data_IF_910658317349
#
_entry.id   IF_910658317349
#
_cell.length_a   1.000
_cell.length_b   1.000
_cell.length_c   1.000
_cell.angle_alpha   90.00
_cell.angle_beta   90.00
_cell.angle_gamma   90.00
#
_symmetry.space_group_name_H-M   'P 1'
#
loop_
_entity.id
_entity.type
_entity.pdbx_description
1 polymer ?
#
# COMPACT_ATOMS: atom_id res chain seq x y z
N UNK A 1 -15.39 -1.28 -25.66
CA UNK A 1 -16.36 -2.40 -25.92
C UNK A 1 -15.98 -3.60 -25.06
N UNK A 2 -15.13 -4.46 -25.60
CA UNK A 2 -14.70 -5.65 -24.89
C UNK A 2 -13.55 -6.34 -25.62
N UNK A 3 -13.01 -7.39 -25.01
CA UNK A 3 -11.90 -8.14 -25.62
C UNK A 3 -10.56 -7.45 -25.34
N UNK A 4 -10.57 -6.51 -24.39
CA UNK A 4 -9.35 -5.78 -24.02
C UNK A 4 -9.23 -5.66 -22.51
N UNK A 5 -8.01 -5.61 -22.01
CA UNK A 5 -7.77 -5.51 -20.57
C UNK A 5 -8.60 -6.56 -19.82
N UNK A 6 -9.04 -7.57 -20.52
CA UNK A 6 -9.84 -8.64 -19.92
C UNK A 6 -9.15 -9.14 -18.66
N UNK A 7 -7.84 -9.09 -18.67
CA UNK A 7 -7.05 -9.56 -17.53
C UNK A 7 -7.40 -8.74 -16.29
N UNK A 8 -7.80 -7.49 -16.47
CA UNK A 8 -8.15 -6.64 -15.34
C UNK A 8 -9.31 -7.25 -14.55
N UNK A 9 -10.21 -7.91 -15.26
CA UNK A 9 -11.36 -8.55 -14.62
C UNK A 9 -10.92 -9.76 -13.80
N UNK A 10 -9.95 -10.53 -14.30
CA UNK A 10 -9.48 -11.72 -13.58
C UNK A 10 -8.91 -11.33 -12.21
N UNK A 11 -8.06 -10.32 -12.19
CA UNK A 11 -7.47 -9.88 -10.93
C UNK A 11 -8.54 -9.33 -10.01
N UNK A 12 -9.47 -8.52 -10.54
CA UNK A 12 -10.54 -7.97 -9.73
C UNK A 12 -11.44 -9.09 -9.19
N UNK A 13 -11.79 -10.04 -10.04
CA UNK A 13 -12.65 -11.14 -9.61
C UNK A 13 -11.98 -11.93 -8.50
N UNK A 14 -10.67 -12.13 -8.62
CA UNK A 14 -9.95 -12.87 -7.59
C UNK A 14 -10.07 -12.15 -6.25
N UNK A 15 -9.91 -10.84 -6.26
CA UNK A 15 -10.00 -10.07 -5.03
C UNK A 15 -11.40 -10.22 -4.43
N UNK A 16 -12.41 -10.12 -5.26
CA UNK A 16 -13.79 -10.26 -4.76
C UNK A 16 -14.00 -11.62 -4.09
N UNK A 17 -13.53 -12.66 -4.73
CA UNK A 17 -13.67 -14.01 -4.19
C UNK A 17 -12.93 -14.14 -2.87
N UNK A 18 -11.70 -13.62 -2.79
CA UNK A 18 -10.93 -13.72 -1.56
C UNK A 18 -11.61 -12.95 -0.42
N UNK A 19 -12.04 -11.71 -0.69
CA UNK A 19 -12.69 -10.90 0.34
C UNK A 19 -14.00 -11.55 0.79
N UNK A 20 -14.79 -12.06 -0.17
CA UNK A 20 -16.06 -12.71 0.18
C UNK A 20 -15.83 -14.20 0.43
N UNK A 21 -14.64 -14.70 0.11
CA UNK A 21 -14.33 -16.11 0.30
C UNK A 21 -15.05 -16.93 -0.76
N UNK A 22 -14.84 -18.24 -0.78
CA UNK A 22 -15.48 -19.11 -1.77
C UNK A 22 -16.66 -19.86 -1.16
N UNK A 23 -16.50 -20.31 0.09
CA UNK A 23 -17.58 -21.03 0.75
C UNK A 23 -18.80 -20.12 0.95
N UNK A 24 -18.58 -18.90 1.43
CA UNK A 24 -19.68 -17.98 1.66
C UNK A 24 -20.33 -17.62 0.32
N UNK A 25 -19.52 -17.39 -0.70
CA UNK A 25 -20.05 -17.05 -2.00
C UNK A 25 -20.94 -18.17 -2.54
N UNK A 26 -20.74 -19.39 -2.04
CA UNK A 26 -21.55 -20.51 -2.51
C UNK A 26 -23.00 -20.35 -2.07
N UNK A 27 -23.19 -20.12 -0.77
CA UNK A 27 -24.54 -19.94 -0.23
C UNK A 27 -25.20 -18.70 -0.84
N UNK A 28 -24.44 -17.61 -0.99
CA UNK A 28 -25.00 -16.39 -1.55
C UNK A 28 -25.45 -16.62 -3.00
N UNK A 29 -24.60 -17.25 -3.80
CA UNK A 29 -24.97 -17.50 -5.20
C UNK A 29 -26.16 -18.45 -5.31
N UNK A 30 -26.10 -19.58 -4.61
CA UNK A 30 -27.21 -20.53 -4.66
C UNK A 30 -28.48 -19.89 -4.12
N UNK A 31 -28.36 -19.07 -3.09
CA UNK A 31 -29.51 -18.41 -2.51
C UNK A 31 -30.14 -17.47 -3.54
N UNK A 32 -29.29 -16.72 -4.23
CA UNK A 32 -29.79 -15.77 -5.24
C UNK A 32 -30.01 -16.46 -6.58
N UNK A 33 -29.52 -17.69 -6.73
CA UNK A 33 -29.69 -18.42 -7.98
C UNK A 33 -31.03 -19.14 -8.02
N UNK A 34 -31.89 -18.89 -7.02
CA UNK A 34 -33.19 -19.55 -6.98
C UNK A 34 -34.06 -19.10 -8.16
N UNK A 35 -33.96 -17.83 -8.54
CA UNK A 35 -34.74 -17.32 -9.65
C UNK A 35 -34.32 -17.97 -10.96
N UNK A 36 -33.02 -18.23 -11.10
CA UNK A 36 -32.50 -18.87 -12.30
C UNK A 36 -33.10 -20.25 -12.47
N UNK A 37 -33.23 -20.97 -11.37
CA UNK A 37 -33.81 -22.31 -11.43
C UNK A 37 -35.18 -22.26 -12.08
N UNK A 38 -35.96 -21.20 -11.78
CA UNK A 38 -37.29 -21.07 -12.36
C UNK A 38 -37.23 -20.82 -13.87
N UNK A 39 -36.31 -19.96 -14.30
CA UNK A 39 -36.20 -19.68 -15.72
C UNK A 39 -35.87 -20.96 -16.48
N UNK A 40 -34.90 -21.70 -15.96
CA UNK A 40 -34.49 -22.95 -16.60
C UNK A 40 -35.68 -23.90 -16.68
N UNK A 41 -36.42 -24.02 -15.58
CA UNK A 41 -37.58 -24.92 -15.54
C UNK A 41 -38.64 -24.49 -16.56
N UNK A 42 -39.02 -23.22 -16.54
CA UNK A 42 -40.03 -22.74 -17.47
C UNK A 42 -39.61 -22.99 -18.93
N UNK A 43 -38.35 -22.71 -19.26
CA UNK A 43 -37.88 -22.91 -20.62
C UNK A 43 -37.61 -24.40 -20.87
N UNK A 44 -38.15 -25.27 -20.02
CA UNK A 44 -37.96 -26.70 -20.19
C UNK A 44 -38.77 -27.20 -21.39
N UNK A 45 -39.71 -26.38 -21.85
CA UNK A 45 -40.55 -26.75 -22.98
C UNK A 45 -39.71 -26.99 -24.24
N UNK A 46 -38.72 -26.12 -24.48
CA UNK A 46 -37.85 -26.27 -25.65
C UNK A 46 -36.44 -26.69 -25.24
N UNK A 47 -36.34 -27.79 -24.46
CA UNK A 47 -35.05 -28.29 -24.03
C UNK A 47 -35.23 -29.59 -23.23
N UNK A 48 -35.10 -30.75 -23.85
CA UNK A 48 -35.28 -32.04 -23.14
C UNK A 48 -34.08 -32.40 -22.25
N UNK A 49 -34.34 -33.12 -21.18
CA UNK A 49 -33.28 -33.52 -20.25
C UNK A 49 -32.80 -34.94 -20.56
N UNK B 1 -1.90 6.32 -23.91
CA UNK B 1 -2.33 7.07 -22.69
C UNK B 1 -3.80 7.46 -22.83
N UNK B 2 -4.54 7.32 -21.74
CA UNK B 2 -5.96 7.66 -21.74
C UNK B 2 -6.53 7.65 -20.32
N UNK B 3 -6.64 8.83 -19.73
CA UNK B 3 -7.17 8.96 -18.38
C UNK B 3 -8.63 8.53 -18.32
N UNK B 4 -9.38 8.90 -19.36
CA UNK B 4 -10.80 8.56 -19.43
C UNK B 4 -10.95 7.06 -19.63
N UNK B 5 -10.95 6.30 -18.52
CA UNK B 5 -11.08 4.84 -18.60
C UNK B 5 -12.34 4.37 -17.90
N UNK B 6 -13.16 3.64 -18.63
CA UNK B 6 -14.39 3.09 -18.09
C UNK B 6 -14.05 2.03 -17.06
N UNK B 7 -12.94 1.32 -17.29
CA UNK B 7 -12.53 0.25 -16.38
C UNK B 7 -12.25 0.80 -14.99
N UNK B 8 -11.83 2.06 -14.92
CA UNK B 8 -11.53 2.67 -13.62
C UNK B 8 -12.78 2.68 -12.74
N UNK B 9 -13.94 2.86 -13.37
CA UNK B 9 -15.21 2.88 -12.64
C UNK B 9 -15.54 1.48 -12.10
N UNK B 10 -15.26 0.43 -12.87
CA UNK B 10 -15.57 -0.94 -12.43
C UNK B 10 -14.81 -1.27 -11.15
N UNK B 11 -13.52 -0.98 -11.12
CA UNK B 11 -12.72 -1.27 -9.95
C UNK B 11 -13.19 -0.42 -8.76
N UNK B 12 -13.46 0.86 -9.00
CA UNK B 12 -13.94 1.73 -7.94
C UNK B 12 -15.31 1.27 -7.42
N UNK B 13 -16.20 0.91 -8.33
CA UNK B 13 -17.53 0.46 -7.93
C UNK B 13 -17.41 -0.79 -7.08
N UNK B 14 -16.50 -1.69 -7.46
CA UNK B 14 -16.31 -2.93 -6.71
C UNK B 14 -15.91 -2.60 -5.28
N UNK B 15 -14.98 -1.67 -5.11
CA UNK B 15 -14.54 -1.29 -3.77
C UNK B 15 -15.70 -0.73 -2.98
N UNK B 16 -16.49 0.13 -3.58
CA UNK B 16 -17.65 0.70 -2.87
C UNK B 16 -18.59 -0.40 -2.39
N UNK B 17 -18.89 -1.35 -3.26
CA UNK B 17 -19.79 -2.43 -2.91
C UNK B 17 -19.21 -3.28 -1.78
N UNK B 18 -17.92 -3.58 -1.84
CA UNK B 18 -17.30 -4.39 -0.79
C UNK B 18 -17.32 -3.66 0.55
N UNK B 19 -16.92 -2.38 0.55
CA UNK B 19 -16.89 -1.60 1.79
C UNK B 19 -18.31 -1.45 2.36
N UNK B 20 -19.29 -1.18 1.50
CA UNK B 20 -20.68 -1.04 1.95
C UNK B 20 -21.38 -2.39 1.95
N UNK B 21 -20.74 -3.39 1.35
CA UNK B 21 -21.34 -4.72 1.26
C UNK B 21 -22.47 -4.70 0.24
N UNK B 22 -23.09 -5.86 -0.02
CA UNK B 22 -24.18 -5.92 -1.00
C UNK B 22 -25.54 -5.97 -0.31
N UNK B 23 -25.62 -6.70 0.81
CA UNK B 23 -26.87 -6.79 1.54
C UNK B 23 -27.30 -5.42 2.09
N UNK B 24 -26.35 -4.70 2.70
CA UNK B 24 -26.65 -3.39 3.25
C UNK B 24 -27.03 -2.43 2.13
N UNK B 25 -26.30 -2.49 1.03
CA UNK B 25 -26.59 -1.61 -0.11
C UNK B 25 -28.00 -1.85 -0.63
N UNK B 26 -28.55 -3.04 -0.36
CA UNK B 26 -29.90 -3.34 -0.84
C UNK B 26 -30.93 -2.48 -0.13
N UNK B 27 -30.87 -2.48 1.20
CA UNK B 27 -31.80 -1.68 1.99
C UNK B 27 -31.62 -0.19 1.70
N UNK B 28 -30.36 0.25 1.58
CA UNK B 28 -30.10 1.66 1.33
C UNK B 28 -30.67 2.07 -0.03
N UNK B 29 -30.43 1.27 -1.07
CA UNK B 29 -30.93 1.60 -2.39
C UNK B 29 -32.45 1.58 -2.42
N UNK B 30 -33.07 0.50 -1.94
CA UNK B 30 -34.51 0.40 -1.93
C UNK B 30 -35.11 1.53 -1.08
N UNK B 31 -34.47 1.85 0.03
CA UNK B 31 -34.96 2.92 0.89
C UNK B 31 -34.94 4.26 0.15
N UNK B 32 -33.85 4.51 -0.56
CA UNK B 32 -33.72 5.76 -1.32
C UNK B 32 -34.39 5.65 -2.69
N UNK B 33 -34.75 4.44 -3.09
CA UNK B 33 -35.39 4.26 -4.39
C UNK B 33 -36.91 4.48 -4.30
N UNK B 34 -37.38 4.94 -3.14
CA UNK B 34 -38.80 5.17 -2.97
C UNK B 34 -39.29 6.29 -3.89
N UNK B 35 -38.46 7.32 -4.08
CA UNK B 35 -38.83 8.43 -4.95
C UNK B 35 -38.95 7.96 -6.40
N UNK B 36 -38.09 7.04 -6.79
CA UNK B 36 -38.11 6.52 -8.17
C UNK B 36 -39.45 5.83 -8.43
N UNK B 37 -39.93 5.09 -7.45
CA UNK B 37 -41.19 4.38 -7.60
C UNK B 37 -42.29 5.37 -7.97
N UNK B 38 -42.26 6.58 -7.40
CA UNK B 38 -43.27 7.58 -7.70
C UNK B 38 -43.14 8.09 -9.13
N UNK B 39 -41.92 8.32 -9.59
CA UNK B 39 -41.73 8.80 -10.96
C UNK B 39 -42.29 7.78 -11.94
N UNK B 40 -41.93 6.52 -11.72
CA UNK B 40 -42.40 5.46 -12.60
C UNK B 40 -43.93 5.42 -12.61
N UNK B 41 -44.53 5.49 -11.42
CA UNK B 41 -45.99 5.47 -11.32
C UNK B 41 -46.62 6.64 -12.05
N UNK B 42 -46.16 7.86 -11.76
CA UNK B 42 -46.74 9.03 -12.43
C UNK B 42 -46.61 8.93 -13.95
N UNK B 43 -45.46 8.50 -14.47
CA UNK B 43 -45.28 8.37 -15.91
C UNK B 43 -45.98 7.10 -16.42
N UNK B 44 -46.84 6.50 -15.60
CA UNK B 44 -47.54 5.28 -16.00
C UNK B 44 -48.87 5.15 -15.27
N UNK B 45 -49.56 6.27 -15.09
CA UNK B 45 -50.84 6.27 -14.39
C UNK B 45 -51.84 5.41 -15.16
N UNK B 46 -51.86 5.54 -16.49
CA UNK B 46 -52.77 4.75 -17.31
C UNK B 46 -52.18 3.34 -17.55
N UNK B 47 -51.65 2.73 -16.50
CA UNK B 47 -51.06 1.40 -16.62
C UNK B 47 -50.72 0.85 -15.24
N UNK B 48 -51.63 0.18 -14.57
CA UNK B 48 -51.38 -0.41 -13.21
C UNK B 48 -50.27 -1.46 -13.23
N UNK B 49 -49.53 -1.54 -12.12
CA UNK B 49 -48.42 -2.49 -12.00
C UNK B 49 -48.55 -3.28 -10.71
N UNK C 1 -5.30 15.06 -22.30
CA UNK C 1 -3.97 15.09 -22.98
C UNK C 1 -2.88 14.83 -21.95
N UNK C 2 -2.57 13.55 -21.73
CA UNK C 2 -1.54 13.18 -20.77
C UNK C 2 -1.87 13.72 -19.39
N UNK C 3 -1.06 14.67 -18.93
CA UNK C 3 -1.27 15.26 -17.61
C UNK C 3 -2.56 16.08 -17.58
N UNK C 4 -2.82 16.74 -16.45
CA UNK C 4 -4.02 17.55 -16.31
C UNK C 4 -5.27 16.71 -16.59
N UNK C 5 -5.69 15.91 -15.61
CA UNK C 5 -6.86 15.04 -15.79
C UNK C 5 -7.99 15.35 -14.80
N UNK C 6 -9.16 15.60 -15.33
CA UNK C 6 -10.35 15.87 -14.52
C UNK C 6 -10.71 14.60 -13.75
N UNK C 7 -10.44 13.47 -14.38
CA UNK C 7 -10.72 12.15 -13.80
C UNK C 7 -10.00 12.00 -12.46
N UNK C 8 -8.87 12.68 -12.30
CA UNK C 8 -8.13 12.60 -11.04
C UNK C 8 -8.99 13.07 -9.87
N UNK C 9 -9.84 14.06 -10.13
CA UNK C 9 -10.73 14.60 -9.11
C UNK C 9 -11.81 13.58 -8.73
N UNK C 10 -12.33 12.85 -9.73
CA UNK C 10 -13.39 11.85 -9.45
C UNK C 10 -12.89 10.79 -8.48
N UNK C 11 -11.71 10.25 -8.75
CA UNK C 11 -11.14 9.22 -7.88
C UNK C 11 -10.85 9.79 -6.50
N UNK C 12 -10.28 11.00 -6.44
CA UNK C 12 -9.99 11.62 -5.15
C UNK C 12 -11.28 11.91 -4.39
N UNK C 13 -12.28 12.43 -5.08
CA UNK C 13 -13.55 12.73 -4.43
C UNK C 13 -14.16 11.47 -3.85
N UNK C 14 -14.06 10.37 -4.60
CA UNK C 14 -14.62 9.11 -4.13
C UNK C 14 -13.96 8.69 -2.82
N UNK C 15 -12.63 8.82 -2.76
CA UNK C 15 -11.92 8.46 -1.55
C UNK C 15 -12.39 9.32 -0.38
N UNK C 16 -12.52 10.61 -0.61
CA UNK C 16 -12.97 11.50 0.46
C UNK C 16 -14.35 11.09 0.99
N UNK C 17 -15.26 10.79 0.08
CA UNK C 17 -16.59 10.38 0.47
C UNK C 17 -16.57 9.07 1.26
N UNK C 18 -15.76 8.11 0.81
CA UNK C 18 -15.70 6.83 1.50
C UNK C 18 -15.10 7.00 2.90
N UNK C 19 -14.00 7.74 3.01
CA UNK C 19 -13.36 7.95 4.32
C UNK C 19 -14.29 8.73 5.26
N UNK C 20 -14.96 9.75 4.73
CA UNK C 20 -15.89 10.53 5.56
C UNK C 20 -17.30 9.93 5.51
N UNK C 21 -17.50 8.96 4.61
CA UNK C 21 -18.80 8.33 4.47
C UNK C 21 -19.76 9.30 3.79
N UNK C 22 -20.99 8.85 3.52
CA UNK C 22 -21.98 9.72 2.86
C UNK C 22 -22.98 10.27 3.86
N UNK C 23 -23.38 9.44 4.82
CA UNK C 23 -24.34 9.89 5.84
C UNK C 23 -23.74 11.01 6.70
N UNK C 24 -22.50 10.82 7.15
CA UNK C 24 -21.85 11.84 7.96
C UNK C 24 -21.65 13.11 7.16
N UNK C 25 -21.24 12.97 5.91
CA UNK C 25 -21.03 14.13 5.06
C UNK C 25 -22.32 14.93 4.89
N UNK C 26 -23.46 14.27 5.09
CA UNK C 26 -24.74 14.97 4.93
C UNK C 26 -24.92 16.00 6.03
N UNK C 27 -24.74 15.59 7.27
CA UNK C 27 -24.87 16.50 8.40
C UNK C 27 -23.82 17.61 8.33
N UNK C 28 -22.59 17.25 7.97
CA UNK C 28 -21.52 18.24 7.87
C UNK C 28 -21.84 19.29 6.81
N UNK C 29 -22.27 18.84 5.63
CA UNK C 29 -22.58 19.77 4.55
C UNK C 29 -23.78 20.65 4.92
N UNK C 30 -24.87 20.04 5.36
CA UNK C 30 -26.05 20.81 5.73
C UNK C 30 -25.73 21.76 6.88
N UNK C 31 -24.90 21.31 7.82
CA UNK C 31 -24.52 22.15 8.95
C UNK C 31 -23.75 23.36 8.46
N UNK C 32 -22.82 23.13 7.54
CA UNK C 32 -22.01 24.24 7.00
C UNK C 32 -22.73 24.94 5.85
N UNK C 33 -23.82 24.35 5.36
CA UNK C 33 -24.56 24.96 4.26
C UNK C 33 -25.57 25.99 4.78
N UNK C 34 -25.53 26.26 6.08
CA UNK C 34 -26.47 27.22 6.66
C UNK C 34 -26.23 28.62 6.10
N UNK C 35 -24.97 28.97 5.87
CA UNK C 35 -24.65 30.29 5.32
C UNK C 35 -25.18 30.43 3.90
N UNK C 36 -25.13 29.35 3.14
CA UNK C 36 -25.63 29.36 1.78
C UNK C 36 -27.12 29.69 1.75
N UNK C 37 -27.85 29.13 2.69
CA UNK C 37 -29.28 29.37 2.77
C UNK C 37 -29.54 30.87 2.86
N UNK C 38 -28.70 31.58 3.59
CA UNK C 38 -28.88 33.03 3.74
C UNK C 38 -28.62 33.76 2.44
N UNK C 39 -27.56 33.36 1.71
CA UNK C 39 -27.26 34.02 0.44
C UNK C 39 -28.43 33.86 -0.52
N UNK C 40 -28.93 32.63 -0.62
CA UNK C 40 -30.05 32.35 -1.50
C UNK C 40 -31.25 33.21 -1.12
N UNK C 41 -31.55 33.27 0.18
CA UNK C 41 -32.68 34.06 0.66
C UNK C 41 -32.51 35.53 0.33
N UNK C 42 -31.36 36.11 0.67
CA UNK C 42 -31.12 37.53 0.39
C UNK C 42 -31.26 37.83 -1.11
N UNK C 43 -30.70 36.98 -1.97
CA UNK C 43 -30.79 37.20 -3.41
C UNK C 43 -32.17 36.79 -3.92
N UNK C 44 -33.14 36.60 -3.02
CA UNK C 44 -34.49 36.20 -3.45
C UNK C 44 -35.56 37.04 -2.74
N UNK C 45 -35.24 37.49 -1.53
CA UNK C 45 -36.19 38.29 -0.76
C UNK C 45 -36.56 39.56 -1.52
N UNK C 46 -35.56 40.28 -2.03
CA UNK C 46 -35.82 41.51 -2.78
C UNK C 46 -36.96 42.33 -2.15
N UNK C 47 -36.84 42.65 -0.86
CA UNK C 47 -37.87 43.43 -0.17
C UNK C 47 -37.37 43.86 1.21
N UNK C 48 -36.70 44.99 1.33
CA UNK C 48 -36.18 45.48 2.64
C UNK C 48 -37.28 46.07 3.51
N UNK C 49 -37.04 46.10 4.83
CA UNK C 49 -38.01 46.64 5.77
C UNK C 49 -37.77 48.14 5.97
N UNK D 1 10.94 15.49 -20.27
CA UNK D 1 11.70 16.52 -19.51
C UNK D 1 11.23 16.52 -18.06
N UNK D 2 11.50 17.62 -17.36
CA UNK D 2 11.10 17.73 -15.96
C UNK D 2 9.58 17.72 -15.83
N UNK D 3 9.10 17.12 -14.74
CA UNK D 3 7.66 17.04 -14.51
C UNK D 3 7.14 18.32 -13.88
N UNK D 4 7.47 18.54 -12.61
CA UNK D 4 7.02 19.74 -11.89
C UNK D 4 5.57 20.05 -12.26
N UNK D 5 4.64 19.31 -11.66
CA UNK D 5 3.22 19.48 -11.93
C UNK D 5 2.47 19.97 -10.71
N UNK D 6 1.67 21.00 -10.92
CA UNK D 6 0.87 21.58 -9.86
C UNK D 6 -0.16 20.57 -9.41
N UNK D 7 -0.56 19.64 -10.29
CA UNK D 7 -1.56 18.69 -9.84
C UNK D 7 -1.04 17.87 -8.67
N UNK D 8 0.27 17.67 -8.60
CA UNK D 8 0.86 16.89 -7.51
C UNK D 8 0.54 17.54 -6.16
N UNK D 9 0.50 18.87 -6.16
CA UNK D 9 0.20 19.62 -4.94
C UNK D 9 -1.26 19.42 -4.53
N UNK D 10 -2.18 19.38 -5.50
CA UNK D 10 -3.61 19.21 -5.18
C UNK D 10 -3.85 17.88 -4.46
N UNK D 11 -3.28 16.82 -4.98
CA UNK D 11 -3.46 15.50 -4.36
C UNK D 11 -2.80 15.49 -2.98
N UNK D 12 -1.59 16.05 -2.86
CA UNK D 12 -0.91 16.09 -1.57
C UNK D 12 -1.70 16.94 -0.58
N UNK D 13 -2.18 18.09 -1.01
CA UNK D 13 -2.94 18.97 -0.13
C UNK D 13 -4.19 18.25 0.37
N UNK D 14 -4.83 17.50 -0.52
CA UNK D 14 -6.04 16.78 -0.14
C UNK D 14 -5.73 15.80 0.99
N UNK D 15 -4.62 15.08 0.85
CA UNK D 15 -4.24 14.11 1.87
C UNK D 15 -3.99 14.82 3.20
N UNK D 16 -3.29 15.94 3.16
CA UNK D 16 -3.02 16.68 4.39
C UNK D 16 -4.32 17.09 5.09
N UNK D 17 -5.26 17.61 4.31
CA UNK D 17 -6.54 18.03 4.87
C UNK D 17 -7.30 16.86 5.46
N UNK D 18 -7.32 15.72 4.76
CA UNK D 18 -8.03 14.55 5.27
C UNK D 18 -7.39 14.04 6.57
N UNK D 19 -6.07 13.91 6.59
CA UNK D 19 -5.36 13.42 7.77
C UNK D 19 -5.57 14.38 8.95
N UNK D 20 -5.47 15.69 8.68
CA UNK D 20 -5.65 16.70 9.74
C UNK D 20 -7.12 17.09 9.85
N UNK D 21 -7.93 16.66 8.88
CA UNK D 21 -9.35 17.01 8.87
C UNK D 21 -9.52 18.47 8.49
N UNK D 22 -10.76 18.94 8.37
CA UNK D 22 -11.01 20.34 8.00
C UNK D 22 -11.39 21.16 9.22
N UNK D 23 -12.18 20.58 10.12
CA UNK D 23 -12.58 21.29 11.33
C UNK D 23 -11.38 21.62 12.20
N UNK D 24 -10.51 20.63 12.42
CA UNK D 24 -9.33 20.84 13.25
C UNK D 24 -8.40 21.86 12.58
N UNK D 25 -8.24 21.75 11.27
CA UNK D 25 -7.39 22.68 10.56
C UNK D 25 -7.89 24.12 10.70
N UNK D 26 -9.18 24.27 11.00
CA UNK D 26 -9.74 25.61 11.15
C UNK D 26 -9.17 26.30 12.39
N UNK D 27 -9.24 25.61 13.51
CA UNK D 27 -8.71 26.17 14.76
C UNK D 27 -7.19 26.39 14.66
N UNK D 28 -6.47 25.43 14.05
CA UNK D 28 -5.04 25.56 13.92
C UNK D 28 -4.67 26.78 13.06
N UNK D 29 -5.34 26.92 11.91
CA UNK D 29 -5.06 28.06 11.03
C UNK D 29 -5.40 29.38 11.71
N UNK D 30 -6.62 29.49 12.24
CA UNK D 30 -7.03 30.73 12.89
C UNK D 30 -6.12 31.02 14.08
N UNK D 31 -5.72 29.99 14.80
CA UNK D 31 -4.85 30.17 15.96
C UNK D 31 -3.50 30.72 15.50
N UNK D 32 -2.97 30.16 14.42
CA UNK D 32 -1.68 30.62 13.90
C UNK D 32 -1.84 31.83 12.99
N UNK D 33 -3.08 32.14 12.61
CA UNK D 33 -3.33 33.30 11.73
C UNK D 33 -3.44 34.59 12.54
N UNK D 34 -3.17 34.52 13.84
CA UNK D 34 -3.25 35.70 14.69
C UNK D 34 -2.22 36.74 14.27
N UNK D 35 -1.03 36.28 13.89
CA UNK D 35 0.02 37.21 13.47
C UNK D 35 -0.38 37.93 12.18
N UNK D 36 -1.06 37.23 11.29
CA UNK D 36 -1.50 37.82 10.03
C UNK D 36 -2.44 38.99 10.30
N UNK D 37 -3.33 38.80 11.27
CA UNK D 37 -4.28 39.86 11.60
C UNK D 37 -3.53 41.14 11.93
N UNK D 38 -2.39 41.03 12.61
CA UNK D 38 -1.61 42.22 12.97
C UNK D 38 -1.01 42.88 11.73
N UNK D 39 -0.48 42.08 10.80
CA UNK D 39 0.11 42.65 9.60
C UNK D 39 -0.95 43.43 8.82
N UNK D 40 -2.11 42.82 8.66
CA UNK D 40 -3.20 43.46 7.94
C UNK D 40 -3.57 44.78 8.62
N UNK D 41 -3.69 44.74 9.95
CA UNK D 41 -4.06 45.94 10.71
C UNK D 41 -3.01 47.04 10.54
N UNK D 42 -1.73 46.70 10.77
CA UNK D 42 -0.67 47.70 10.63
C UNK D 42 -0.67 48.32 9.22
N UNK D 43 -0.81 47.50 8.18
CA UNK D 43 -0.81 48.01 6.82
C UNK D 43 -2.16 48.65 6.49
N UNK D 44 -2.98 48.90 7.52
CA UNK D 44 -4.30 49.50 7.29
C UNK D 44 -5.00 49.76 8.63
N UNK D 45 -4.55 50.77 9.36
CA UNK D 45 -5.15 51.12 10.65
C UNK D 45 -6.62 51.52 10.49
N UNK D 46 -6.87 52.64 9.80
CA UNK D 46 -8.23 53.12 9.58
C UNK D 46 -9.02 53.08 10.89
N UNK D 47 -8.83 54.09 11.77
CA UNK D 47 -9.54 54.14 13.06
C UNK D 47 -8.79 55.05 14.05
N UNK D 48 -7.62 54.67 14.51
CA UNK D 48 -6.84 55.51 15.48
C UNK D 48 -6.47 56.87 14.89
N UNK D 49 -6.08 57.79 15.75
CA UNK D 49 -5.69 59.12 15.32
C UNK D 49 -4.79 59.03 14.09
N UNK E 1 14.53 17.88 -16.07
CA UNK E 1 15.23 16.58 -16.32
C UNK E 1 14.39 15.43 -15.79
N UNK E 2 13.87 15.61 -14.57
CA UNK E 2 13.04 14.58 -13.93
C UNK E 2 13.88 13.74 -12.98
N UNK E 3 15.19 13.71 -13.19
CA UNK E 3 16.09 12.95 -12.33
C UNK E 3 16.13 13.53 -10.92
N UNK E 4 16.26 14.85 -10.85
CA UNK E 4 16.31 15.55 -9.56
C UNK E 4 15.07 16.44 -9.38
N UNK E 5 14.17 16.03 -8.50
CA UNK E 5 12.94 16.80 -8.25
C UNK E 5 12.84 17.25 -6.81
N UNK E 6 12.71 18.55 -6.64
CA UNK E 6 12.54 19.15 -5.33
C UNK E 6 11.19 18.74 -4.78
N UNK E 7 10.24 18.50 -5.69
CA UNK E 7 8.90 18.13 -5.23
C UNK E 7 8.95 16.84 -4.40
N UNK E 8 9.92 15.98 -4.69
CA UNK E 8 10.04 14.73 -3.95
C UNK E 8 10.24 15.01 -2.45
N UNK E 9 10.95 16.09 -2.15
CA UNK E 9 11.22 16.48 -0.76
C UNK E 9 9.94 16.96 -0.08
N UNK E 10 9.09 17.70 -0.81
CA UNK E 10 7.84 18.22 -0.22
C UNK E 10 6.95 17.07 0.24
N UNK E 11 6.78 16.07 -0.62
CA UNK E 11 5.93 14.93 -0.26
C UNK E 11 6.56 14.16 0.91
N UNK E 12 7.88 13.94 0.86
CA UNK E 12 8.56 13.23 1.95
C UNK E 12 8.46 14.02 3.25
N UNK E 13 8.68 15.32 3.18
CA UNK E 13 8.62 16.15 4.38
C UNK E 13 7.23 16.09 4.99
N UNK E 14 6.21 16.09 4.14
CA UNK E 14 4.83 16.03 4.62
C UNK E 14 4.62 14.74 5.41
N UNK E 15 5.11 13.62 4.87
CA UNK E 15 4.96 12.34 5.57
C UNK E 15 5.64 12.40 6.91
N UNK E 16 6.85 12.92 6.96
CA UNK E 16 7.58 13.01 8.22
C UNK E 16 6.79 13.81 9.26
N UNK E 17 6.25 14.95 8.84
CA UNK E 17 5.48 15.79 9.75
C UNK E 17 4.24 15.06 10.23
N UNK E 18 3.53 14.37 9.34
CA UNK E 18 2.32 13.67 9.75
C UNK E 18 2.65 12.53 10.73
N UNK E 19 3.67 11.73 10.41
CA UNK E 19 4.04 10.61 11.29
C UNK E 19 4.52 11.14 12.65
N UNK E 20 5.32 12.21 12.65
CA UNK E 20 5.81 12.79 13.91
C UNK E 20 4.82 13.85 14.42
N UNK E 21 3.85 14.21 13.60
CA UNK E 21 2.89 15.22 13.98
C UNK E 21 3.54 16.60 13.97
N UNK E 22 2.77 17.65 14.23
CA UNK E 22 3.33 19.02 14.23
C UNK E 22 3.56 19.51 15.65
N UNK E 23 2.66 19.18 16.55
CA UNK E 23 2.81 19.60 17.95
C UNK E 23 4.05 18.97 18.58
N UNK E 24 4.22 17.66 18.38
CA UNK E 24 5.37 16.96 18.94
C UNK E 24 6.67 17.50 18.32
N UNK E 25 6.64 17.72 17.01
CA UNK E 25 7.82 18.22 16.33
C UNK E 25 8.22 19.59 16.88
N UNK E 26 7.26 20.31 17.50
CA UNK E 26 7.57 21.62 18.05
C UNK E 26 8.52 21.50 19.23
N UNK E 27 8.16 20.64 20.18
CA UNK E 27 9.00 20.44 21.36
C UNK E 27 10.35 19.87 20.96
N UNK E 28 10.35 18.90 20.03
CA UNK E 28 11.61 18.30 19.60
C UNK E 28 12.53 19.34 18.95
N UNK E 29 11.98 20.15 18.05
CA UNK E 29 12.79 21.17 17.38
C UNK E 29 13.30 22.20 18.38
N UNK E 30 12.41 22.77 19.18
CA UNK E 30 12.80 23.77 20.16
C UNK E 30 13.81 23.18 21.15
N UNK E 31 13.61 21.91 21.53
CA UNK E 31 14.51 21.27 22.46
C UNK E 31 15.90 21.14 21.85
N UNK E 32 15.95 20.75 20.58
CA UNK E 32 17.23 20.60 19.88
C UNK E 32 17.71 21.92 19.31
N UNK E 33 16.84 22.94 19.29
CA UNK E 33 17.22 24.23 18.76
C UNK E 33 17.91 25.09 19.82
N UNK E 34 18.19 24.49 20.99
CA UNK E 34 18.84 25.24 22.06
C UNK E 34 20.26 25.65 21.64
N UNK E 35 20.95 24.78 20.92
CA UNK E 35 22.30 25.10 20.47
C UNK E 35 22.30 26.27 19.49
N UNK E 36 21.27 26.32 18.66
CA UNK E 36 21.16 27.40 17.67
C UNK E 36 21.06 28.75 18.39
N UNK E 37 20.30 28.77 19.47
CA UNK E 37 20.13 30.01 20.22
C UNK E 37 21.50 30.55 20.64
N UNK E 38 22.42 29.66 21.00
CA UNK E 38 23.75 30.10 21.41
C UNK E 38 24.53 30.68 20.24
N UNK E 39 24.45 30.04 19.06
CA UNK E 39 25.17 30.56 17.91
C UNK E 39 24.69 31.96 17.58
N UNK E 40 23.38 32.13 17.56
CA UNK E 40 22.78 33.43 17.26
C UNK E 40 23.28 34.47 18.27
N UNK E 41 23.25 34.11 19.55
CA UNK E 41 23.69 35.03 20.60
C UNK E 41 25.16 35.40 20.43
N UNK E 42 26.03 34.40 20.29
CA UNK E 42 27.46 34.69 20.13
C UNK E 42 27.71 35.60 18.91
N UNK E 43 27.06 35.33 17.79
CA UNK E 43 27.25 36.15 16.59
C UNK E 43 26.48 37.47 16.72
N UNK E 44 26.01 37.81 17.93
CA UNK E 44 25.25 39.05 18.13
C UNK E 44 25.83 39.86 19.28
N UNK E 45 26.72 39.25 20.05
CA UNK E 45 27.34 39.95 21.17
C UNK E 45 28.22 41.09 20.67
N UNK E 46 29.03 40.81 19.65
CA UNK E 46 29.93 41.81 19.09
C UNK E 46 29.21 42.71 18.08
N UNK E 47 28.00 43.14 18.42
CA UNK E 47 27.22 44.00 17.52
C UNK E 47 25.96 44.53 18.22
N UNK E 48 26.04 45.65 18.92
CA UNK E 48 24.86 46.22 19.64
C UNK E 48 23.87 46.89 18.70
N UNK E 49 22.63 47.02 19.15
CA UNK E 49 21.58 47.65 18.34
C UNK E 49 22.12 48.91 17.67
N UNK F 1 21.60 7.38 -18.70
CA UNK F 1 20.96 6.28 -17.90
C UNK F 1 19.85 6.88 -17.05
N UNK F 2 19.04 6.01 -16.44
CA UNK F 2 17.95 6.48 -15.59
C UNK F 2 17.53 5.39 -14.61
N UNK F 3 18.52 4.77 -13.95
CA UNK F 3 18.26 3.71 -12.97
C UNK F 3 18.96 4.00 -11.66
N UNK F 4 20.07 4.75 -11.72
CA UNK F 4 20.84 5.09 -10.53
C UNK F 4 20.38 6.44 -9.99
N UNK F 5 19.60 6.43 -8.92
CA UNK F 5 19.09 7.68 -8.33
C UNK F 5 19.55 7.85 -6.88
N UNK F 6 20.18 8.97 -6.63
CA UNK F 6 20.65 9.31 -5.29
C UNK F 6 19.44 9.53 -4.39
N UNK F 7 18.38 10.05 -5.01
CA UNK F 7 17.14 10.36 -4.29
C UNK F 7 16.55 9.09 -3.68
N UNK F 8 16.81 7.94 -4.30
CA UNK F 8 16.29 6.68 -3.79
C UNK F 8 16.80 6.43 -2.37
N UNK F 9 18.03 6.85 -2.11
CA UNK F 9 18.64 6.68 -0.80
C UNK F 9 17.96 7.58 0.24
N UNK F 10 17.60 8.81 -0.15
CA UNK F 10 16.95 9.74 0.79
C UNK F 10 15.63 9.17 1.30
N UNK F 11 14.82 8.67 0.38
CA UNK F 11 13.53 8.10 0.77
C UNK F 11 13.75 6.85 1.64
N UNK F 12 14.69 5.98 1.24
CA UNK F 12 14.97 4.79 2.02
C UNK F 12 15.50 5.15 3.40
N UNK F 13 16.43 6.11 3.47
CA UNK F 13 17.00 6.52 4.73
C UNK F 13 15.89 7.05 5.66
N UNK F 14 14.97 7.81 5.08
CA UNK F 14 13.88 8.37 5.88
C UNK F 14 13.07 7.23 6.51
N UNK F 15 12.76 6.21 5.74
CA UNK F 15 12.00 5.08 6.25
C UNK F 15 12.76 4.41 7.39
N UNK F 16 14.05 4.19 7.21
CA UNK F 16 14.85 3.57 8.26
C UNK F 16 14.79 4.37 9.55
N UNK F 17 14.95 5.68 9.44
CA UNK F 17 14.91 6.54 10.62
C UNK F 17 13.55 6.51 11.29
N UNK F 18 12.47 6.54 10.50
CA UNK F 18 11.14 6.51 11.10
C UNK F 18 10.88 5.17 11.80
N UNK F 19 11.22 4.06 11.15
CA UNK F 19 11.00 2.74 11.74
C UNK F 19 11.85 2.57 13.01
N UNK F 20 13.11 3.02 12.95
CA UNK F 20 14.00 2.92 14.13
C UNK F 20 13.86 4.17 15.00
N UNK F 21 13.17 5.18 14.49
CA UNK F 21 13.02 6.42 15.24
C UNK F 21 14.34 7.19 15.24
N UNK F 22 14.34 8.38 15.83
CA UNK F 22 15.57 9.19 15.88
C UNK F 22 16.23 9.11 17.25
N UNK F 23 15.42 9.11 18.30
CA UNK F 23 15.96 9.02 19.65
C UNK F 23 16.68 7.69 19.87
N UNK F 24 16.05 6.59 19.46
CA UNK F 24 16.65 5.28 19.62
C UNK F 24 17.92 5.18 18.78
N UNK F 25 17.87 5.70 17.56
CA UNK F 25 19.03 5.65 16.70
C UNK F 25 20.20 6.40 17.31
N UNK F 26 19.92 7.34 18.23
CA UNK F 26 20.98 8.10 18.86
C UNK F 26 21.83 7.21 19.75
N UNK F 27 21.17 6.47 20.64
CA UNK F 27 21.88 5.57 21.54
C UNK F 27 22.61 4.47 20.75
N UNK F 28 21.95 3.94 19.72
CA UNK F 28 22.56 2.88 18.92
C UNK F 28 23.82 3.41 18.22
N UNK F 29 23.72 4.58 17.58
CA UNK F 29 24.87 5.13 16.89
C UNK F 29 26.01 5.46 17.86
N UNK F 30 25.70 6.19 18.92
CA UNK F 30 26.72 6.54 19.90
C UNK F 30 27.33 5.28 20.53
N UNK F 31 26.49 4.28 20.76
CA UNK F 31 26.97 3.04 21.36
C UNK F 31 27.95 2.35 20.41
N UNK F 32 27.60 2.33 19.13
CA UNK F 32 28.47 1.70 18.13
C UNK F 32 29.54 2.65 17.64
N UNK F 33 29.41 3.94 17.97
CA UNK F 33 30.40 4.93 17.55
C UNK F 33 31.58 4.98 18.50
N UNK F 34 31.62 4.08 19.47
CA UNK F 34 32.70 4.05 20.45
C UNK F 34 34.03 3.75 19.77
N UNK F 35 34.02 2.86 18.77
CA UNK F 35 35.23 2.51 18.06
C UNK F 35 35.77 3.70 17.28
N UNK F 36 34.86 4.50 16.73
CA UNK F 36 35.27 5.68 15.97
C UNK F 36 36.04 6.64 16.86
N UNK F 37 35.58 6.80 18.09
CA UNK F 37 36.24 7.70 19.02
C UNK F 37 37.71 7.31 19.15
N UNK F 38 38.00 6.01 19.15
CA UNK F 38 39.37 5.56 19.29
C UNK F 38 40.20 5.90 18.05
N UNK F 39 39.62 5.73 16.87
CA UNK F 39 40.35 6.04 15.64
C UNK F 39 40.72 7.52 15.63
N UNK F 40 39.74 8.37 15.95
CA UNK F 40 39.97 9.80 15.99
C UNK F 40 41.08 10.13 16.97
N UNK F 41 41.01 9.54 18.16
CA UNK F 41 42.03 9.79 19.19
C UNK F 41 43.42 9.36 18.72
N UNK F 42 43.54 8.11 18.24
CA UNK F 42 44.83 7.63 17.77
C UNK F 42 45.41 8.54 16.67
N UNK F 43 44.59 8.94 15.70
CA UNK F 43 45.06 9.80 14.63
C UNK F 43 45.19 11.25 15.12
N UNK F 44 45.17 11.45 16.44
CA UNK F 44 45.29 12.80 16.98
C UNK F 44 45.49 12.76 18.50
N UNK F 45 46.73 12.52 18.92
CA UNK F 45 47.02 12.45 20.35
C UNK F 45 46.71 13.80 21.02
N UNK F 46 47.15 14.90 20.39
CA UNK F 46 46.91 16.23 20.95
C UNK F 46 45.64 16.84 20.35
N UNK F 47 45.28 18.04 20.78
CA UNK F 47 44.09 18.71 20.25
C UNK F 47 44.01 20.15 20.79
N UNK F 48 43.90 21.16 19.95
CA UNK F 48 43.85 22.58 20.42
C UNK F 48 42.50 22.91 21.07
N UNK F 49 41.50 22.08 20.78
CA UNK F 49 40.16 22.29 21.34
C UNK F 49 39.31 21.04 21.20
N UNK G 1 16.87 -0.50 -22.58
CA UNK G 1 15.58 -1.27 -22.52
C UNK G 1 15.32 -1.68 -21.08
N UNK G 2 16.37 -1.71 -20.25
CA UNK G 2 16.23 -2.09 -18.86
C UNK G 2 16.14 -3.61 -18.72
N UNK G 3 16.30 -4.10 -17.50
CA UNK G 3 16.22 -5.53 -17.25
C UNK G 3 16.86 -5.89 -15.91
N UNK G 4 18.20 -5.95 -15.89
CA UNK G 4 18.93 -6.30 -14.67
C UNK G 4 19.46 -5.04 -14.00
N UNK G 5 18.92 -4.72 -12.82
CA UNK G 5 19.35 -3.53 -12.07
C UNK G 5 19.92 -3.91 -10.72
N UNK G 6 21.12 -3.44 -10.46
CA UNK G 6 21.79 -3.69 -9.19
C UNK G 6 21.03 -2.98 -8.08
N UNK G 7 20.46 -1.82 -8.41
CA UNK G 7 19.73 -1.04 -7.42
C UNK G 7 18.56 -1.85 -6.85
N UNK G 8 18.03 -2.76 -7.65
CA UNK G 8 16.91 -3.60 -7.20
C UNK G 8 17.31 -4.40 -5.96
N UNK G 9 18.57 -4.82 -5.93
CA UNK G 9 19.09 -5.60 -4.80
C UNK G 9 19.18 -4.72 -3.54
N UNK G 10 19.59 -3.45 -3.70
CA UNK G 10 19.72 -2.56 -2.53
C UNK G 10 18.37 -2.38 -1.83
N UNK G 11 17.34 -2.12 -2.60
CA UNK G 11 16.01 -1.93 -2.02
C UNK G 11 15.53 -3.23 -1.38
N UNK G 12 15.72 -4.36 -2.07
CA UNK G 12 15.31 -5.65 -1.52
C UNK G 12 16.09 -5.97 -0.24
N UNK G 13 17.40 -5.74 -0.27
CA UNK G 13 18.22 -6.03 0.90
C UNK G 13 17.76 -5.19 2.09
N UNK G 14 17.41 -3.94 1.82
CA UNK G 14 16.96 -3.05 2.89
C UNK G 14 15.71 -3.63 3.53
N UNK G 15 14.77 -4.10 2.72
CA UNK G 15 13.54 -4.68 3.25
C UNK G 15 13.86 -5.89 4.11
N UNK G 16 14.74 -6.76 3.64
CA UNK G 16 15.11 -7.94 4.41
C UNK G 16 15.68 -7.55 5.77
N UNK G 17 16.57 -6.58 5.79
CA UNK G 17 17.17 -6.15 7.04
C UNK G 17 16.13 -5.56 7.98
N UNK G 18 15.21 -4.74 7.45
CA UNK G 18 14.18 -4.15 8.31
C UNK G 18 13.26 -5.22 8.88
N UNK G 19 12.79 -6.14 8.03
CA UNK G 19 11.89 -7.20 8.50
C UNK G 19 12.60 -8.10 9.53
N UNK G 20 13.86 -8.45 9.26
CA UNK G 20 14.63 -9.29 10.18
C UNK G 20 15.35 -8.42 11.23
N UNK G 21 15.37 -7.11 11.00
CA UNK G 21 16.04 -6.20 11.91
C UNK G 21 17.55 -6.34 11.72
N UNK G 22 18.33 -5.53 12.43
CA UNK G 22 19.80 -5.60 12.32
C UNK G 22 20.40 -6.33 13.51
N UNK G 23 19.87 -6.12 14.69
CA UNK G 23 20.38 -6.79 15.88
C UNK G 23 20.19 -8.31 15.77
N UNK G 24 18.98 -8.73 15.37
CA UNK G 24 18.70 -10.15 15.25
C UNK G 24 19.57 -10.76 14.15
N UNK G 25 19.72 -10.05 13.04
CA UNK G 25 20.53 -10.54 11.95
C UNK G 25 21.97 -10.74 12.39
N UNK G 26 22.39 -10.05 13.45
CA UNK G 26 23.76 -10.18 13.92
C UNK G 26 23.99 -11.57 14.50
N UNK G 27 23.11 -11.99 15.42
CA UNK G 27 23.23 -13.31 16.02
C UNK G 27 23.08 -14.41 14.97
N UNK G 28 22.13 -14.23 14.04
CA UNK G 28 21.91 -15.23 13.01
C UNK G 28 23.15 -15.37 12.13
N UNK G 29 23.71 -14.25 11.68
CA UNK G 29 24.90 -14.30 10.83
C UNK G 29 26.09 -14.91 11.57
N UNK G 30 26.39 -14.39 12.76
CA UNK G 30 27.50 -14.91 13.54
C UNK G 30 27.30 -16.38 13.85
N UNK G 31 26.06 -16.77 14.15
CA UNK G 31 25.76 -18.15 14.47
C UNK G 31 26.04 -19.03 13.25
N UNK G 32 25.62 -18.58 12.07
CA UNK G 32 25.83 -19.34 10.85
C UNK G 32 27.21 -19.07 10.26
N UNK G 33 27.91 -18.06 10.77
CA UNK G 33 29.23 -17.73 10.26
C UNK G 33 30.31 -18.57 10.96
N UNK G 34 29.89 -19.54 11.77
CA UNK G 34 30.85 -20.38 12.49
C UNK G 34 31.66 -21.23 11.51
N UNK G 35 31.01 -21.70 10.44
CA UNK G 35 31.70 -22.51 9.45
C UNK G 35 32.76 -21.69 8.72
N UNK G 36 32.46 -20.42 8.48
CA UNK G 36 33.41 -19.55 7.79
C UNK G 36 34.68 -19.41 8.61
N UNK G 37 34.53 -19.30 9.92
CA UNK G 37 35.69 -19.17 10.79
C UNK G 37 36.64 -20.33 10.57
N UNK G 38 36.10 -21.54 10.35
CA UNK G 38 36.95 -22.71 10.12
C UNK G 38 37.68 -22.61 8.79
N UNK G 39 36.99 -22.17 7.74
CA UNK G 39 37.64 -22.05 6.44
C UNK G 39 38.81 -21.08 6.54
N UNK G 40 38.58 -19.94 7.16
CA UNK G 40 39.61 -18.93 7.32
C UNK G 40 40.80 -19.52 8.07
N UNK G 41 40.51 -20.23 9.17
CA UNK G 41 41.56 -20.83 9.98
C UNK G 41 42.37 -21.85 9.18
N UNK G 42 41.68 -22.79 8.54
CA UNK G 42 42.38 -23.80 7.75
C UNK G 42 43.27 -23.17 6.67
N UNK G 43 42.75 -22.16 5.96
CA UNK G 43 43.53 -21.51 4.92
C UNK G 43 44.55 -20.55 5.54
N UNK G 44 44.80 -20.68 6.85
CA UNK G 44 45.75 -19.81 7.54
C UNK G 44 47.19 -20.14 7.16
N UNK G 45 47.39 -21.25 6.46
CA UNK G 45 48.74 -21.66 6.06
C UNK G 45 49.37 -20.62 5.14
N UNK G 46 48.61 -20.13 4.15
CA UNK G 46 49.13 -19.14 3.21
C UNK G 46 48.88 -17.72 3.72
N UNK G 47 49.17 -17.49 5.01
CA UNK G 47 48.98 -16.16 5.61
C UNK G 47 49.97 -15.97 6.77
N UNK G 48 51.11 -15.36 6.52
CA UNK G 48 52.14 -15.11 7.58
C UNK G 48 51.55 -14.41 8.81
N UNK G 49 51.99 -14.83 9.98
CA UNK G 49 51.50 -14.26 11.24
C UNK G 49 52.18 -12.93 11.51
N UNK H 1 4.03 -1.83 -16.24
CA UNK H 1 5.47 -1.52 -16.50
C UNK H 1 6.28 -2.82 -16.45
N UNK H 2 7.02 -3.09 -17.51
CA UNK H 2 7.83 -4.30 -17.58
C UNK H 2 6.99 -5.51 -18.01
N UNK H 3 7.66 -6.55 -18.47
CA UNK H 3 6.97 -7.76 -18.90
C UNK H 3 7.93 -8.94 -18.98
N UNK H 4 7.42 -10.14 -18.75
CA UNK H 4 8.23 -11.35 -18.80
C UNK H 4 9.61 -11.10 -18.20
N UNK H 5 9.65 -10.86 -16.88
CA UNK H 5 10.91 -10.56 -16.19
C UNK H 5 11.24 -11.62 -15.14
N UNK H 6 12.47 -12.12 -15.21
CA UNK H 6 12.94 -13.14 -14.26
C UNK H 6 13.01 -12.54 -12.86
N UNK H 7 13.30 -11.24 -12.84
CA UNK H 7 13.42 -10.48 -11.60
C UNK H 7 12.13 -10.56 -10.80
N UNK H 8 11.00 -10.75 -11.47
CA UNK H 8 9.72 -10.85 -10.78
C UNK H 8 9.73 -12.03 -9.81
N UNK H 9 10.42 -13.10 -10.20
CA UNK H 9 10.51 -14.29 -9.36
C UNK H 9 11.36 -14.01 -8.11
N UNK H 10 12.44 -13.24 -8.26
CA UNK H 10 13.32 -12.93 -7.11
C UNK H 10 12.55 -12.20 -6.02
N UNK H 11 11.80 -11.18 -6.41
CA UNK H 11 11.02 -10.41 -5.44
C UNK H 11 9.94 -11.30 -4.80
N UNK H 12 9.25 -12.09 -5.62
CA UNK H 12 8.22 -12.98 -5.10
C UNK H 12 8.83 -14.03 -4.17
N UNK H 13 9.96 -14.61 -4.56
CA UNK H 13 10.59 -15.62 -3.74
C UNK H 13 10.99 -15.02 -2.39
N UNK H 14 11.48 -13.78 -2.42
CA UNK H 14 11.89 -13.12 -1.18
C UNK H 14 10.68 -13.01 -0.24
N UNK H 15 9.55 -12.60 -0.78
CA UNK H 15 8.35 -12.46 0.04
C UNK H 15 7.97 -13.81 0.65
N UNK H 16 8.00 -14.86 -0.15
CA UNK H 16 7.65 -16.18 0.36
C UNK H 16 8.57 -16.59 1.51
N UNK H 17 9.86 -16.37 1.35
CA UNK H 17 10.82 -16.71 2.39
C UNK H 17 10.57 -15.90 3.66
N UNK H 18 10.30 -14.60 3.51
CA UNK H 18 10.07 -13.77 4.70
C UNK H 18 8.78 -14.19 5.42
N UNK H 19 7.71 -14.41 4.67
CA UNK H 19 6.44 -14.82 5.28
C UNK H 19 6.57 -16.19 5.96
N UNK H 20 7.26 -17.12 5.29
CA UNK H 20 7.46 -18.47 5.86
C UNK H 20 8.74 -18.50 6.70
N UNK H 21 9.54 -17.44 6.61
CA UNK H 21 10.79 -17.39 7.35
C UNK H 21 11.81 -18.33 6.71
N UNK H 22 13.03 -18.35 7.22
CA UNK H 22 14.07 -19.23 6.67
C UNK H 22 14.27 -20.45 7.52
N UNK H 23 14.21 -20.29 8.84
CA UNK H 23 14.39 -21.42 9.75
C UNK H 23 13.25 -22.44 9.56
N UNK H 24 12.00 -21.96 9.51
CA UNK H 24 10.87 -22.85 9.33
C UNK H 24 10.94 -23.54 7.97
N UNK H 25 11.31 -22.78 6.95
CA UNK H 25 11.42 -23.35 5.62
C UNK H 25 12.45 -24.47 5.58
N UNK H 26 13.39 -24.46 6.52
CA UNK H 26 14.42 -25.49 6.55
C UNK H 26 13.81 -26.84 6.90
N UNK H 27 13.05 -26.88 7.98
CA UNK H 27 12.41 -28.12 8.40
C UNK H 27 11.41 -28.60 7.35
N UNK H 28 10.64 -27.66 6.77
CA UNK H 28 9.66 -28.03 5.76
C UNK H 28 10.34 -28.63 4.54
N UNK H 29 11.40 -27.98 4.04
CA UNK H 29 12.10 -28.49 2.88
C UNK H 29 12.75 -29.85 3.16
N UNK H 30 13.51 -29.94 4.24
CA UNK H 30 14.16 -31.19 4.59
C UNK H 30 13.12 -32.29 4.82
N UNK H 31 12.00 -31.93 5.44
CA UNK H 31 10.95 -32.91 5.69
C UNK H 31 10.38 -33.43 4.38
N UNK H 32 10.15 -32.52 3.44
CA UNK H 32 9.60 -32.90 2.13
C UNK H 32 10.71 -33.36 1.18
N UNK H 33 11.97 -33.12 1.55
CA UNK H 33 13.08 -33.52 0.70
C UNK H 33 13.48 -34.97 0.95
N UNK H 34 12.70 -35.68 1.77
CA UNK H 34 13.00 -37.07 2.07
C UNK H 34 12.90 -37.94 0.80
N UNK H 35 11.93 -37.63 -0.05
CA UNK H 35 11.75 -38.40 -1.28
C UNK H 35 12.94 -38.20 -2.21
N UNK H 36 13.49 -36.99 -2.23
CA UNK H 36 14.63 -36.69 -3.08
C UNK H 36 15.82 -37.55 -2.68
N UNK H 37 16.01 -37.73 -1.38
CA UNK H 37 17.11 -38.53 -0.89
C UNK H 37 17.05 -39.93 -1.51
N UNK H 38 15.84 -40.47 -1.66
CA UNK H 38 15.69 -41.80 -2.24
C UNK H 38 16.07 -41.81 -3.72
N UNK H 39 15.65 -40.80 -4.47
CA UNK H 39 15.98 -40.75 -5.89
C UNK H 39 17.49 -40.71 -6.05
N UNK H 40 18.15 -39.86 -5.29
CA UNK H 40 19.59 -39.74 -5.36
C UNK H 40 20.25 -41.09 -5.06
N UNK H 41 19.77 -41.74 -4.00
CA UNK H 41 20.33 -43.04 -3.61
C UNK H 41 20.14 -44.08 -4.70
N UNK H 42 18.91 -44.22 -5.20
CA UNK H 42 18.65 -45.21 -6.25
C UNK H 42 19.53 -44.95 -7.49
N UNK H 43 19.66 -43.69 -7.90
CA UNK H 43 20.49 -43.37 -9.07
C UNK H 43 21.96 -43.39 -8.69
N UNK H 44 22.31 -43.97 -7.53
CA UNK H 44 23.71 -44.02 -7.09
C UNK H 44 24.03 -45.39 -6.47
N UNK H 45 23.57 -46.45 -7.12
CA UNK H 45 23.81 -47.80 -6.62
C UNK H 45 25.30 -48.10 -6.59
N UNK H 46 26.03 -47.72 -7.66
CA UNK H 46 27.47 -47.97 -7.73
C UNK H 46 27.79 -49.48 -7.71
N UNK H 47 26.90 -50.29 -7.14
CA UNK H 47 27.12 -51.73 -7.07
C UNK H 47 25.90 -52.42 -6.45
N UNK H 48 25.69 -53.70 -6.67
CA UNK H 48 24.53 -54.44 -6.07
C UNK H 48 24.47 -54.26 -4.55
N UNK H 49 25.64 -54.27 -3.90
CA UNK H 49 25.68 -54.12 -2.45
C UNK H 49 24.70 -55.07 -1.77
N UNK I 1 5.73 -10.77 -29.11
CA UNK I 1 4.24 -10.79 -29.06
C UNK I 1 3.78 -10.88 -27.62
N UNK I 2 2.48 -11.05 -27.42
CA UNK I 2 1.93 -11.15 -26.07
C UNK I 2 0.40 -11.19 -26.12
N UNK I 3 -0.24 -10.23 -25.45
CA UNK I 3 -1.71 -10.15 -25.42
C UNK I 3 -2.27 -10.90 -24.22
N UNK I 4 -1.39 -11.60 -23.51
CA UNK I 4 -1.79 -12.38 -22.34
C UNK I 4 -0.86 -12.07 -21.15
N UNK I 5 -1.27 -12.49 -19.95
CA UNK I 5 -0.46 -12.25 -18.76
C UNK I 5 -0.47 -13.49 -17.86
N UNK I 6 0.39 -14.44 -18.18
CA UNK I 6 0.49 -15.67 -17.40
C UNK I 6 1.12 -15.39 -16.04
N UNK I 7 2.18 -14.59 -16.07
CA UNK I 7 2.89 -14.29 -14.82
C UNK I 7 1.93 -13.71 -13.78
N UNK I 8 0.88 -13.04 -14.25
CA UNK I 8 -0.09 -12.45 -13.33
C UNK I 8 -0.73 -13.54 -12.46
N UNK I 9 -0.92 -14.72 -13.05
CA UNK I 9 -1.51 -15.84 -12.31
C UNK I 9 -0.55 -16.37 -11.24
N UNK I 10 0.75 -16.40 -11.55
CA UNK I 10 1.73 -16.91 -10.57
C UNK I 10 1.72 -16.05 -9.30
N UNK I 11 1.75 -14.74 -9.46
CA UNK I 11 1.75 -13.85 -8.32
C UNK I 11 0.43 -13.98 -7.56
N UNK I 12 -0.70 -14.03 -8.28
CA UNK I 12 -1.99 -14.17 -7.63
C UNK I 12 -2.09 -15.52 -6.90
N UNK I 13 -1.64 -16.59 -7.55
CA UNK I 13 -1.69 -17.90 -6.93
C UNK I 13 -0.87 -17.91 -5.64
N UNK I 14 0.29 -17.26 -5.67
CA UNK I 14 1.15 -17.21 -4.51
C UNK I 14 0.41 -16.55 -3.34
N UNK I 15 -0.28 -15.44 -3.61
CA UNK I 15 -1.02 -14.75 -2.58
C UNK I 15 -2.10 -15.66 -2.00
N UNK I 16 -2.82 -16.35 -2.87
CA UNK I 16 -3.87 -17.25 -2.39
C UNK I 16 -3.29 -18.32 -1.46
N UNK I 17 -2.19 -18.91 -1.86
CA UNK I 17 -1.56 -19.95 -1.04
C UNK I 17 -1.10 -19.39 0.30
N UNK I 18 -0.50 -18.20 0.30
CA UNK I 18 -0.03 -17.61 1.56
C UNK I 18 -1.21 -17.29 2.47
N UNK I 19 -2.26 -16.67 1.94
CA UNK I 19 -3.42 -16.31 2.75
C UNK I 19 -4.10 -17.57 3.29
N UNK I 20 -4.25 -18.59 2.44
CA UNK I 20 -4.88 -19.86 2.87
C UNK I 20 -3.82 -20.80 3.44
N UNK I 21 -2.56 -20.46 3.27
CA UNK I 21 -1.48 -21.32 3.78
C UNK I 21 -1.37 -22.55 2.89
N UNK I 22 -0.38 -23.41 3.15
CA UNK I 22 -0.20 -24.63 2.34
C UNK I 22 -0.73 -25.85 3.06
N UNK I 23 -0.53 -25.91 4.37
CA UNK I 23 -1.03 -27.04 5.15
C UNK I 23 -2.56 -27.10 5.11
N UNK I 24 -3.21 -25.97 5.33
CA UNK I 24 -4.67 -25.93 5.31
C UNK I 24 -5.19 -26.26 3.92
N UNK I 25 -4.54 -25.72 2.91
CA UNK I 25 -4.96 -25.99 1.54
C UNK I 25 -4.86 -27.48 1.22
N UNK I 26 -4.05 -28.22 1.97
CA UNK I 26 -3.90 -29.65 1.73
C UNK I 26 -5.19 -30.38 2.09
N UNK I 27 -5.69 -30.14 3.29
CA UNK I 27 -6.92 -30.77 3.74
C UNK I 27 -8.10 -30.35 2.87
N UNK I 28 -8.16 -29.06 2.52
CA UNK I 28 -9.25 -28.57 1.69
C UNK I 28 -9.23 -29.23 0.32
N UNK I 29 -8.07 -29.29 -0.31
CA UNK I 29 -7.97 -29.91 -1.64
C UNK I 29 -8.30 -31.40 -1.57
N UNK I 30 -7.66 -32.13 -0.66
CA UNK I 30 -7.92 -33.56 -0.54
C UNK I 30 -9.38 -33.80 -0.19
N UNK I 31 -9.95 -32.94 0.66
CA UNK I 31 -11.35 -33.10 1.04
C UNK I 31 -12.25 -32.93 -0.17
N UNK I 32 -11.95 -31.91 -0.98
CA UNK I 32 -12.76 -31.66 -2.19
C UNK I 32 -12.30 -32.52 -3.35
N UNK I 33 -11.14 -33.17 -3.22
CA UNK I 33 -10.63 -34.01 -4.30
C UNK I 33 -11.22 -35.42 -4.23
N UNK I 34 -12.18 -35.62 -3.33
CA UNK I 34 -12.79 -36.93 -3.19
C UNK I 34 -13.54 -37.32 -4.46
N UNK I 35 -14.20 -36.35 -5.09
CA UNK I 35 -14.94 -36.62 -6.31
C UNK I 35 -14.00 -37.03 -7.43
N UNK I 36 -12.83 -36.43 -7.48
CA UNK I 36 -11.85 -36.75 -8.52
C UNK I 36 -11.44 -38.21 -8.41
N UNK I 37 -11.26 -38.68 -7.18
CA UNK I 37 -10.87 -40.07 -6.98
C UNK I 37 -11.87 -41.00 -7.66
N UNK I 38 -13.15 -40.65 -7.62
CA UNK I 38 -14.17 -41.48 -8.25
C UNK I 38 -14.06 -41.47 -9.77
N UNK I 39 -13.80 -40.30 -10.35
CA UNK I 39 -13.67 -40.21 -11.80
C UNK I 39 -12.50 -41.08 -12.25
N UNK I 40 -11.38 -40.96 -11.56
CA UNK I 40 -10.20 -41.73 -11.91
C UNK I 40 -10.52 -43.23 -11.83
N UNK I 41 -11.19 -43.63 -10.74
CA UNK I 41 -11.54 -45.04 -10.55
C UNK I 41 -12.45 -45.53 -11.66
N UNK I 42 -13.54 -44.81 -11.93
CA UNK I 42 -14.48 -45.23 -12.98
C UNK I 42 -13.77 -45.35 -14.33
N UNK I 43 -12.92 -44.39 -14.69
CA UNK I 43 -12.20 -44.44 -15.96
C UNK I 43 -11.04 -45.43 -15.88
N UNK I 44 -11.08 -46.32 -14.88
CA UNK I 44 -10.05 -47.34 -14.72
C UNK I 44 -10.69 -48.68 -14.39
N UNK I 45 -12.01 -48.68 -14.20
CA UNK I 45 -12.74 -49.90 -13.86
C UNK I 45 -12.67 -50.91 -15.00
N UNK I 46 -12.91 -50.45 -16.23
CA UNK I 46 -12.88 -51.35 -17.39
C UNK I 46 -11.72 -52.34 -17.28
N UNK I 47 -10.50 -51.84 -17.06
CA UNK I 47 -9.34 -52.72 -16.93
C UNK I 47 -8.09 -51.86 -16.63
N UNK I 48 -7.44 -52.04 -15.49
CA UNK I 48 -6.22 -51.24 -15.15
C UNK I 48 -5.00 -51.70 -15.94
N UNK I 49 -5.10 -52.87 -16.56
CA UNK I 49 -3.98 -53.42 -17.34
C UNK I 49 -4.51 -54.09 -18.61
#
# INVERSE_FOLDING_TARGET
>A
MGGISIWQLLIIAVIVVLLFGTKKLGSIGSDLGASIKGFKKAMSDDEPKHHHHHH
>B
MGGISIWQLLIIAVIVVLLFGTKKLGSIGSDLGASIKGFKKAMSDDEPKHHHHHH
>C
MGGISIWQLLIIAVIVVLLFGTKKLGSIGSDLGASIKGFKKAMSDDEPKHHHHHH
>D
MGGISIWQLLIIAVIVVLLFGTKKLGSIGSDLGASIKGFKKAMSDDEPKHHHHHH
>E
MGGISIWQLLIIAVIVVLLFGTKKLGSIGSDLGASIKGFKKAMSDDEPKHHHHHH
>F
MGGISIWQLLIIAVIVVLLFGTKKLGSIGSDLGASIKGFKKAMSDDEPKHHHHHH
>G
MGGISIWQLLIIAVIVVLLFGTKKLGSIGSDLGASIKGFKKAMSDDEPKHHHHHH
>H
MGGISIWQLLIIAVIVVLLFGTKKLGSIGSDLGASIKGFKKAMSDDEPKHHHHHH
>I
MGGISIWQLLIIAVIVVLLFGTKKLGSIGSDLGASIKGFKKAMSDDEPKHHHHHH
#
